data_IF_963743418620
#
_entry.id   IF_963743418620
#
_cell.length_a   1.000
_cell.length_b   1.000
_cell.length_c   1.000
_cell.angle_alpha   90.00
_cell.angle_beta   90.00
_cell.angle_gamma   90.00
#
_symmetry.space_group_name_H-M   'P 1'
#
loop_
_entity.id
_entity.type
_entity.pdbx_description
1 polymer ?
#
# COMPACT_ATOMS: atom_id res chain seq x y z
N UNK A 1 9.51 -7.06 -8.13
CA UNK A 1 8.61 -7.56 -9.49
C UNK A 1 8.11 -6.21 -10.43
N UNK A 2 7.65 -6.76 -11.40
CA UNK A 2 6.86 -5.76 -12.70
C UNK A 2 5.74 -5.42 -11.97
N UNK A 3 5.16 -4.26 -12.37
CA UNK A 3 4.24 -3.42 -12.52
C UNK A 3 2.65 -4.82 -13.07
N UNK A 4 3.22 -4.99 -14.06
CA UNK A 4 2.53 -6.18 -14.54
C UNK A 4 1.89 -7.74 -13.46
N UNK A 5 3.19 -7.94 -13.30
CA UNK A 5 3.09 -8.86 -12.10
C UNK A 5 2.16 -9.29 -10.80
N UNK A 6 2.25 -8.10 -9.87
CA UNK A 6 1.63 -6.81 -9.11
C UNK A 6 0.07 -6.89 -9.32
N UNK A 7 -0.21 -6.31 -10.73
CA UNK A 7 -1.67 -6.27 -11.09
C UNK A 7 -2.17 -7.84 -11.23
N UNK A 8 -1.24 -8.81 -11.99
CA UNK A 8 -1.74 -10.59 -11.55
C UNK A 8 -2.13 -10.93 -10.22
N UNK A 9 -1.07 -10.55 -9.55
CA UNK A 9 -1.12 -10.74 -7.80
C UNK A 9 -2.36 -10.60 -6.99
N UNK A 10 -2.35 -9.28 -7.54
CA UNK A 10 -3.88 -8.46 -6.53
C UNK A 10 -4.70 -8.92 -7.26
N UNK A 11 -5.02 -9.39 -8.38
CA UNK A 11 -6.73 -10.09 -9.44
C UNK A 11 -7.03 -8.67 -9.68
N UNK A 12 -6.07 -7.60 -10.27
CA UNK A 12 -6.45 -6.28 -11.25
C UNK A 12 -5.70 -5.78 -12.16
N UNK A 13 -6.20 -4.57 -12.87
CA UNK A 13 -5.40 -3.78 -14.26
C UNK A 13 -4.20 -3.17 -13.47
N UNK A 14 -3.22 -3.33 -14.66
CA UNK A 14 -1.88 -2.38 -14.37
C UNK A 14 -2.31 -0.94 -14.18
N UNK A 15 -3.53 -0.44 -14.93
CA UNK A 15 -3.71 0.72 -14.84
C UNK A 15 -4.11 1.62 -13.34
N UNK A 16 -4.37 0.13 -12.81
CA UNK A 16 -5.14 0.68 -11.21
C UNK A 16 -3.48 0.84 -10.49
N UNK A 17 -3.29 0.20 -10.91
CA UNK A 17 -1.65 -0.36 -9.89
C UNK A 17 -1.10 1.16 -9.86
N UNK A 18 -0.96 1.61 -11.31
CA UNK A 18 -0.48 2.95 -12.08
C UNK A 18 -0.55 3.94 -11.46
N UNK A 19 -2.46 3.95 -11.18
CA UNK A 19 -3.35 5.18 -10.51
C UNK A 19 -3.06 5.03 -9.07
N UNK A 20 -2.75 4.06 -8.53
CA UNK A 20 -2.18 4.11 -6.84
C UNK A 20 -0.70 4.79 -6.91
N UNK A 21 0.16 4.51 -7.75
CA UNK A 21 1.56 5.22 -7.43
C UNK A 21 1.47 6.46 -7.85
N UNK A 22 0.33 7.06 -8.92
CA UNK A 22 0.22 8.39 -9.11
C UNK A 22 -0.43 9.21 -7.80
N UNK A 23 -1.28 8.34 -7.32
CA UNK A 23 -1.64 8.98 -5.84
C UNK A 23 -0.87 8.70 -4.80
N UNK A 24 0.31 8.53 -4.85
CA UNK A 24 1.34 8.05 -3.58
C UNK A 24 0.88 7.18 -3.02
N UNK A 25 0.31 6.59 -2.86
CA UNK A 25 -0.09 5.01 -2.39
C UNK A 25 0.11 4.11 -2.27
N UNK A 26 1.14 3.59 -3.32
CA UNK A 26 1.92 2.60 -3.42
C UNK A 26 3.48 3.22 -4.17
N UNK A 27 4.65 2.81 -3.49
CA UNK A 27 5.91 3.43 -3.95
C UNK A 27 6.48 2.31 -4.49
N UNK A 28 6.84 2.47 -5.87
CA UNK A 28 7.62 1.57 -6.54
C UNK A 28 9.03 1.68 -5.90
N UNK A 29 9.84 0.69 -5.63
CA UNK A 29 12.25 0.99 -5.65
C UNK A 29 12.56 2.10 -6.42
N UNK A 30 11.97 1.92 -7.91
CA UNK A 30 12.64 3.03 -8.53
C UNK A 30 11.90 3.34 -9.56
N UNK A 31 11.23 4.67 -9.58
CA UNK A 31 10.40 5.14 -10.47
C UNK A 31 10.97 5.69 -12.00
N UNK A 32 12.33 5.88 -11.78
CA UNK A 32 12.75 5.96 -13.28
C UNK A 32 12.33 5.26 -14.10
N UNK A 33 12.01 6.02 -15.76
CA UNK A 33 11.44 5.39 -16.59
C UNK A 33 10.03 5.32 -16.92
N UNK A 34 9.58 4.24 -17.48
CA UNK A 34 8.42 4.08 -17.91
C UNK A 34 7.60 3.31 -16.74
N UNK A 35 6.64 3.37 -16.51
CA UNK A 35 5.65 2.84 -15.68
C UNK A 35 5.75 1.43 -15.18
N UNK A 36 5.79 0.88 -17.13
CA UNK A 36 6.17 -0.78 -17.09
C UNK A 36 7.36 -1.19 -17.03
N UNK A 37 8.74 -0.44 -16.55
CA UNK A 37 9.78 -0.89 -15.84
C UNK A 37 10.19 -0.95 -14.44
N UNK A 38 9.01 0.15 -14.11
CA UNK A 38 8.90 0.21 -11.78
C UNK A 38 9.18 -1.09 -11.79
N UNK A 39 10.02 -1.17 -10.49
CA UNK A 39 9.96 -2.16 -9.55
C UNK A 39 9.45 -2.33 -8.34
N UNK A 40 8.97 -2.97 -7.88
CA UNK A 40 7.96 -3.36 -6.56
C UNK A 40 8.14 -4.12 -5.60
N UNK A 41 8.49 -4.15 -4.00
CA UNK A 41 8.70 -5.06 -3.34
C UNK A 41 7.40 -6.02 -3.07
N UNK A 42 7.96 -7.01 -2.05
CA UNK A 42 7.13 -7.88 -1.98
C UNK A 42 5.33 -7.18 -1.23
N UNK A 43 5.99 -6.30 -0.48
CA UNK A 43 5.07 -5.61 0.41
C UNK A 43 3.63 -4.84 -0.64
N UNK A 44 4.06 -4.46 -1.70
CA UNK A 44 3.07 -3.70 -2.36
C UNK A 44 1.85 -4.71 -2.78
N UNK A 45 1.68 -5.57 -2.35
CA UNK A 45 0.87 -6.89 -2.79
C UNK A 45 -0.26 -6.46 -1.79
N UNK A 46 0.24 -7.06 -0.17
CA UNK A 46 -0.67 -6.82 0.67
C UNK A 46 -1.13 -5.16 0.84
N UNK A 47 -0.17 -4.50 0.65
CA UNK A 47 -0.83 -2.56 0.80
C UNK A 47 -1.82 -2.47 -0.49
N UNK A 48 -2.23 -3.05 -1.97
CA UNK A 48 -2.98 -2.71 -2.72
C UNK A 48 -4.27 -3.43 -2.80
N UNK A 49 -3.73 -5.07 -1.67
CA UNK A 49 -5.29 -5.60 -1.12
C UNK A 49 -5.78 -4.25 0.03
N UNK A 50 -5.09 -4.10 0.58
CA UNK A 50 -5.70 -3.35 1.66
C UNK A 50 -6.65 -2.04 0.87
N UNK A 51 -5.86 -0.96 0.27
CA UNK A 51 -6.17 -0.69 -0.51
C UNK A 51 -7.90 -0.60 -1.00
N UNK A 52 -7.64 -1.66 -2.27
CA UNK A 52 -8.80 -1.90 -2.68
C UNK A 52 -9.92 -2.30 -1.69
N UNK A 53 -9.88 -2.88 -0.37
CA UNK A 53 -10.48 -3.43 0.16
C UNK A 53 -11.14 -2.43 1.21
N UNK A 54 -10.08 -1.11 1.78
CA UNK A 54 -11.14 0.33 2.20
C UNK A 54 -11.22 0.77 0.92
N UNK A 55 -11.33 0.96 -0.21
CA UNK A 55 -12.16 1.08 -1.36
C UNK A 55 -13.61 0.97 -1.68
N UNK A 56 -13.40 -0.38 -1.53
CA UNK A 56 -14.59 -1.21 -2.24
C UNK A 56 -15.65 -1.37 -1.07
N UNK A 57 -15.07 -2.09 0.40
CA UNK A 57 -15.89 -2.37 1.19
C UNK A 57 -16.57 -1.54 2.74
N UNK A 58 -15.60 -0.28 2.40
CA UNK A 58 -15.67 0.78 3.58
C UNK A 58 -16.33 2.30 2.57
N UNK A 59 -16.58 1.65 1.34
CA UNK A 59 -16.67 3.08 0.58
C UNK A 59 -15.74 4.48 0.76
N UNK A 60 -14.69 4.20 0.90
CA UNK A 60 -13.60 5.39 1.31
C UNK A 60 -13.11 5.85 0.12
N UNK A 61 -12.80 7.32 -0.52
CA UNK A 61 -12.31 7.69 -1.46
C UNK A 61 -10.66 7.47 -1.41
N UNK A 62 -10.34 7.63 -2.63
CA UNK A 62 -8.40 7.26 -2.48
C UNK A 62 -8.05 8.46 -1.66
N UNK A 63 -7.90 9.48 -1.37
CA UNK A 63 -7.14 10.50 -0.42
C UNK A 63 -7.69 10.23 0.71
N UNK A 64 -8.79 9.34 1.33
CA UNK A 64 -9.46 8.93 2.90
C UNK A 64 -8.17 7.57 2.64
N UNK A 65 -8.32 7.18 1.77
CA UNK A 65 -7.26 5.29 1.95
C UNK A 65 -5.78 5.94 2.37
N UNK A 66 -5.64 6.99 2.04
CA UNK A 66 -4.33 7.41 2.25
C UNK A 66 -4.51 7.86 3.73
N UNK A 67 -5.05 8.81 4.32
CA UNK A 67 -5.17 8.84 5.61
C UNK A 67 -5.37 7.85 6.53
N UNK A 68 -6.24 6.71 6.10
CA UNK A 68 -6.59 5.51 6.64
C UNK A 68 -5.14 4.63 7.21
N UNK A 69 -4.80 4.63 5.81
CA UNK A 69 -3.31 4.08 5.98
C UNK A 69 -2.23 4.77 6.82
N UNK A 70 -2.13 5.91 6.84
CA UNK A 70 -1.37 6.68 7.81
C UNK A 70 -1.48 6.53 9.19
N UNK A 71 -3.00 6.58 9.41
CA UNK A 71 -3.42 6.37 10.86
C UNK A 71 -3.27 4.80 11.59
N UNK A 72 -3.50 3.69 10.48
CA UNK A 72 -2.80 2.14 10.53
C UNK A 72 -1.47 2.31 11.02
N UNK A 73 -0.93 3.01 10.54
CA UNK A 73 0.86 2.77 10.68
C UNK A 73 1.35 3.33 11.79
N UNK A 74 0.33 4.60 12.40
CA UNK A 74 0.52 5.14 13.43
C UNK A 74 0.34 4.59 14.29
N UNK A 75 -1.20 3.71 14.46
CA UNK A 75 -1.62 2.77 15.65
C UNK A 75 -0.49 1.52 15.85
N UNK A 76 -0.25 0.83 14.57
CA UNK A 76 0.65 0.00 14.57
C UNK A 76 2.06 0.27 15.91
N UNK A 77 2.88 1.81 15.33
CA UNK A 77 4.04 2.39 15.99
C UNK A 77 3.43 2.33 17.93
N UNK A 78 2.89 2.77 17.59
CA UNK A 78 1.81 3.29 19.16
C UNK A 78 2.14 1.63 20.29
N UNK A 79 1.49 0.69 19.44
CA UNK A 79 1.28 -0.44 19.74
C UNK A 79 2.70 -1.39 20.26
N UNK A 80 3.19 -0.95 19.13
CA UNK A 80 4.72 -1.37 19.07
C UNK A 80 5.49 -1.20 20.57
N UNK A 81 5.53 0.43 20.96
CA UNK A 81 5.99 1.22 21.73
C UNK A 81 5.63 0.48 23.10
N UNK A 82 3.95 0.22 23.23
CA UNK A 82 3.47 -0.46 23.76
C UNK A 82 4.06 -1.29 24.92
N UNK A 83 4.12 -2.62 23.79
CA UNK A 83 4.72 -3.97 23.90
C UNK A 83 5.76 -3.87 24.30
N UNK A 84 6.81 -2.79 23.98
CA UNK A 84 8.08 -2.71 24.31
C UNK A 84 8.41 -1.79 25.82
N UNK A 85 7.44 -1.44 26.24
CA UNK A 85 7.48 -0.82 27.34
C UNK A 85 6.77 -1.59 28.77
N UNK A 86 6.15 -2.86 28.01
CA UNK A 86 5.65 -4.05 28.78
C UNK A 86 6.25 -5.21 28.76
N UNK A 87 7.20 -4.96 28.19
CA UNK A 87 8.52 -5.87 28.14
C UNK A 87 9.47 -5.74 29.06
N UNK A 88 9.47 -4.71 29.83
CA UNK A 88 10.49 -3.91 29.78
C UNK A 88 10.18 -3.27 31.60
N UNK A 89 9.23 -3.92 31.71
CA UNK A 89 8.62 -4.31 33.17
C UNK A 89 8.34 -5.47 33.93
#
# INVERSE_FOLDING_TARGET
MRIGEVAVRCRTHPGLVHRFVRLGLVDPIDTRGTPEQWLFENEAVPLIAKIIRLRNELGVNYAGVGVVLELLERINMLENRIRELERGL
#
